data_IF_958832259370
#
_entry.id   IF_958832259370
#
_cell.length_a   1.000
_cell.length_b   1.000
_cell.length_c   1.000
_cell.angle_alpha   90.00
_cell.angle_beta   90.00
_cell.angle_gamma   90.00
#
_symmetry.space_group_name_H-M   'P 1'
#
loop_
_entity.id
_entity.type
_entity.pdbx_description
1 polymer ?
#
# COMPACT_ATOMS: atom_id res chain seq x y z
N UNK A 1 13.67 2.32 42.97
CA UNK A 1 13.39 1.36 42.12
C UNK A 1 12.28 1.09 41.73
N UNK A 2 11.74 1.04 40.84
CA UNK A 2 10.41 0.67 40.29
C UNK A 2 10.51 -0.87 39.53
N UNK A 3 10.55 -1.53 39.98
CA UNK A 3 10.64 -2.96 38.59
C UNK A 3 9.43 -2.78 37.95
N UNK A 4 9.98 -2.77 36.29
CA UNK A 4 9.39 -2.61 35.13
C UNK A 4 9.32 -4.28 35.08
N UNK A 5 8.02 -4.60 35.24
CA UNK A 5 7.81 -6.59 35.16
C UNK A 5 8.03 -6.29 33.43
N UNK A 6 8.38 -7.28 33.16
CA UNK A 6 8.48 -7.67 31.28
C UNK A 6 7.48 -8.48 31.18
N UNK A 7 6.82 -8.05 29.46
CA UNK A 7 5.40 -8.43 29.48
C UNK A 7 5.39 -9.61 29.20
N UNK A 8 4.84 -10.44 30.15
CA UNK A 8 3.79 -12.02 29.92
C UNK A 8 3.78 -12.11 28.25
N UNK A 9 5.05 -12.96 27.90
CA UNK A 9 4.75 -13.60 26.39
C UNK A 9 3.89 -14.60 26.27
N UNK A 10 2.48 -14.28 26.55
CA UNK A 10 1.24 -14.77 26.34
C UNK A 10 1.29 -15.02 24.81
N UNK A 11 0.76 -16.64 24.96
CA UNK A 11 0.78 -17.42 23.24
C UNK A 11 -0.31 -16.72 22.58
N UNK A 12 -0.14 -16.09 20.93
CA UNK A 12 -0.73 -15.59 20.46
C UNK A 12 -1.89 -16.40 20.38
N UNK A 13 -2.69 -17.40 20.36
CA UNK A 13 -3.86 -17.74 20.38
C UNK A 13 -4.31 -17.68 21.80
N UNK A 14 -3.67 -17.26 23.27
CA UNK A 14 -4.94 -16.61 24.05
C UNK A 14 -4.83 -15.65 24.07
N UNK A 15 -4.23 -14.57 23.32
CA UNK A 15 -4.27 -13.18 23.28
C UNK A 15 -5.74 -13.29 22.03
N UNK A 16 -6.05 -14.29 21.25
CA UNK A 16 -6.90 -13.95 20.33
C UNK A 16 -8.18 -14.95 20.65
N UNK A 17 -7.98 -15.67 21.31
CA UNK A 17 -9.27 -16.02 22.27
C UNK A 17 -10.27 -17.23 21.22
N UNK A 18 -11.64 -16.86 21.03
CA UNK A 18 -12.18 -17.66 19.87
C UNK A 18 -12.12 -17.28 18.46
N UNK A 19 -11.47 -16.49 18.27
CA UNK A 19 -11.00 -16.04 16.47
C UNK A 19 -9.77 -16.80 16.62
N UNK A 20 -8.97 -17.17 17.22
CA UNK A 20 -7.47 -17.75 16.91
C UNK A 20 -7.54 -18.86 15.53
N UNK A 21 -8.40 -19.45 15.51
CA UNK A 21 -8.90 -21.01 14.78
C UNK A 21 -8.67 -20.28 13.20
N UNK A 22 -10.05 -19.00 13.00
CA UNK A 22 -10.22 -18.55 11.68
C UNK A 22 -9.07 -17.32 11.47
N UNK A 23 -8.51 -16.57 12.35
CA UNK A 23 -7.64 -15.77 11.91
C UNK A 23 -6.05 -16.23 11.69
N UNK A 24 -6.04 -17.19 12.40
CA UNK A 24 -4.30 -17.75 11.71
C UNK A 24 -4.50 -18.72 10.86
N UNK A 25 -5.45 -19.75 10.64
CA UNK A 25 -5.60 -20.59 9.76
C UNK A 25 -6.69 -20.02 8.39
N UNK A 26 -6.91 -18.62 8.55
CA UNK A 26 -7.77 -17.78 6.92
C UNK A 26 -6.22 -17.97 5.87
N UNK A 27 -7.18 -18.20 4.74
CA UNK A 27 -6.27 -17.84 3.16
C UNK A 27 -7.43 -17.27 2.58
N UNK A 28 -6.51 -16.36 2.04
CA UNK A 28 -7.00 -15.15 0.96
C UNK A 28 -7.83 -15.75 0.48
N UNK A 29 -9.44 -15.26 -0.89
CA UNK A 29 -9.94 -15.70 -1.33
C UNK A 29 -9.39 -15.58 -3.01
N UNK A 30 -8.49 -13.98 -2.88
CA UNK A 30 -8.15 -13.74 -3.99
C UNK A 30 -6.72 -14.45 -4.07
N UNK A 31 -6.13 -15.40 -5.04
CA UNK A 31 -4.65 -15.45 -5.53
C UNK A 31 -3.46 -14.39 -5.01
N UNK A 32 -2.70 -14.58 -4.58
CA UNK A 32 -1.39 -13.72 -4.80
C UNK A 32 -0.79 -13.24 -6.30
N UNK A 33 -1.01 -14.30 -7.03
CA UNK A 33 -0.47 -14.26 -7.98
C UNK A 33 -1.17 -12.91 -8.80
N UNK A 34 -2.50 -12.63 -8.37
CA UNK A 34 -3.68 -11.73 -9.46
C UNK A 34 -3.22 -10.51 -8.82
N UNK A 35 -2.20 -10.37 -8.27
CA UNK A 35 -1.59 -8.82 -7.53
C UNK A 35 -0.35 -8.18 -8.32
N UNK A 36 -0.90 -7.22 -8.63
CA UNK A 36 0.07 -6.21 -9.31
C UNK A 36 0.67 -5.45 -8.48
N UNK A 37 1.73 -6.23 -8.18
CA UNK A 37 2.51 -5.23 -6.90
C UNK A 37 3.52 -4.24 -7.26
N UNK A 38 3.94 -3.32 -6.73
CA UNK A 38 4.26 -1.89 -7.32
C UNK A 38 6.05 -2.42 -7.23
N UNK A 39 6.91 -1.84 -8.32
CA UNK A 39 7.95 -1.79 -8.49
C UNK A 39 8.41 -1.03 -9.25
N UNK A 40 10.03 -0.66 -9.39
CA UNK A 40 10.20 0.14 -10.72
C UNK A 40 9.98 0.28 -11.89
N UNK A 41 9.22 -0.81 -12.56
CA UNK A 41 8.78 -1.06 -13.53
C UNK A 41 7.46 -0.65 -13.69
N UNK A 42 6.72 0.29 -12.80
CA UNK A 42 5.52 0.07 -12.86
C UNK A 42 4.66 0.67 -14.08
N UNK A 43 5.39 1.39 -14.54
CA UNK A 43 4.98 2.47 -15.41
C UNK A 43 4.82 1.60 -16.97
N UNK A 44 6.29 0.86 -17.18
CA UNK A 44 5.87 0.14 -17.86
C UNK A 44 4.98 -1.25 -18.32
N UNK A 45 4.91 -2.05 -16.88
CA UNK A 45 3.99 -3.08 -16.48
C UNK A 45 2.82 -2.78 -16.85
N UNK A 46 2.18 -1.65 -15.98
CA UNK A 46 0.88 -1.50 -16.15
C UNK A 46 0.37 -0.30 -16.79
N UNK A 47 0.82 0.68 -17.54
CA UNK A 47 0.16 1.82 -18.58
C UNK A 47 0.56 1.28 -19.40
N UNK A 48 2.17 0.53 -19.95
CA UNK A 48 2.41 1.19 -20.96
C UNK A 48 1.56 -0.03 -22.31
N UNK A 49 0.82 -1.09 -22.12
CA UNK A 49 -0.46 -1.83 -22.49
C UNK A 49 -1.42 -1.34 -22.71
N UNK A 50 -1.66 -0.28 -22.21
CA UNK A 50 -3.02 0.62 -22.16
C UNK A 50 -3.25 1.79 -23.62
N UNK A 51 -4.54 2.09 -23.79
CA UNK A 51 -4.69 3.21 -24.74
C UNK A 51 -4.54 4.36 -24.58
N UNK A 52 -3.17 4.78 -23.52
CA UNK A 52 -2.48 6.18 -23.06
C UNK A 52 -1.67 6.15 -24.07
N UNK A 53 -1.62 7.52 -24.65
CA UNK A 53 -0.79 8.14 -25.51
C UNK A 53 0.89 8.32 -24.92
N UNK A 54 2.14 8.56 -25.72
CA UNK A 54 2.92 8.38 -25.13
C UNK A 54 3.04 9.70 -24.17
N UNK A 55 2.58 10.67 -24.52
CA UNK A 55 2.87 11.94 -23.58
C UNK A 55 2.07 11.70 -22.11
N UNK A 56 1.12 10.95 -22.61
CA UNK A 56 0.44 10.34 -20.58
C UNK A 56 1.44 9.27 -20.10
N UNK A 57 2.49 8.47 -20.56
CA UNK A 57 2.91 7.78 -20.10
C UNK A 57 4.45 8.35 -19.89
N UNK A 58 5.05 9.54 -20.23
CA UNK A 58 6.13 10.24 -19.98
C UNK A 58 5.72 10.97 -18.64
N UNK A 59 4.20 11.70 -18.53
CA UNK A 59 3.95 12.47 -17.32
C UNK A 59 3.47 11.24 -16.11
N UNK A 60 2.93 10.35 -16.42
CA UNK A 60 3.41 9.09 -15.56
C UNK A 60 4.97 8.59 -14.86
N UNK A 61 5.50 8.86 -15.93
CA UNK A 61 6.75 8.45 -15.34
C UNK A 61 7.54 9.49 -14.61
N UNK A 62 7.49 10.72 -14.94
CA UNK A 62 7.80 11.88 -14.18
C UNK A 62 7.24 11.69 -12.91
N UNK A 63 5.67 11.33 -12.54
CA UNK A 63 5.37 11.64 -11.04
C UNK A 63 5.79 9.76 -11.10
N UNK A 64 5.81 8.82 -10.81
CA UNK A 64 6.18 7.87 -10.31
C UNK A 64 7.85 7.87 -9.94
N UNK A 65 8.66 8.73 -10.88
CA UNK A 65 9.81 8.86 -10.77
C UNK A 65 10.19 9.88 -10.15
N UNK A 66 9.45 10.76 -9.23
CA UNK A 66 10.25 11.72 -8.51
C UNK A 66 9.83 11.39 -7.21
N UNK A 67 10.15 12.05 -6.13
CA UNK A 67 9.95 12.46 -4.81
C UNK A 67 10.66 11.31 -3.80
N UNK A 68 9.97 11.25 -2.46
CA UNK A 68 10.48 9.93 -1.49
C UNK A 68 9.91 8.69 -1.61
N UNK A 69 9.26 8.59 -3.21
CA UNK A 69 8.48 7.27 -3.24
C UNK A 69 9.24 6.82 -4.72
N UNK A 70 9.64 7.59 -5.44
CA UNK A 70 10.40 7.58 -6.46
C UNK A 70 10.95 5.94 -6.89
N UNK A 71 10.25 5.00 -8.35
CA UNK A 71 11.03 3.95 -8.45
C UNK A 71 9.91 2.81 -7.63
N UNK A 72 9.36 3.44 -6.76
CA UNK A 72 8.89 2.16 -5.92
C UNK A 72 7.37 1.61 -6.44
N UNK A 73 7.23 2.46 -7.49
CA UNK A 73 6.00 1.73 -7.58
C UNK A 73 4.41 2.62 -7.03
N UNK A 74 5.22 3.37 -5.82
CA UNK A 74 3.94 3.87 -4.90
C UNK A 74 4.06 5.23 -5.24
N UNK A 75 2.85 6.11 -5.51
CA UNK A 75 2.65 7.30 -5.80
C UNK A 75 1.91 7.93 -4.41
N UNK A 76 2.58 9.06 -3.99
CA UNK A 76 1.66 9.84 -2.99
C UNK A 76 1.00 10.98 -3.32
N UNK A 77 0.10 11.35 -3.42
CA UNK A 77 -0.91 12.34 -4.09
C UNK A 77 -1.72 13.19 -2.92
N UNK A 78 -1.00 14.10 -2.14
CA UNK A 78 -2.34 14.84 -1.28
C UNK A 78 -2.91 16.61 -1.98
N UNK A 79 -4.35 16.02 -2.32
CA UNK A 79 -5.35 16.45 -2.44
C UNK A 79 -5.15 17.55 -2.02
N UNK A 80 -5.02 18.92 -2.51
CA UNK A 80 -5.48 20.56 -2.05
C UNK A 80 -6.70 21.66 -2.24
N UNK A 81 -7.61 20.32 -2.59
CA UNK A 81 -9.16 21.45 -3.08
C UNK A 81 -9.61 22.26 -2.33
N UNK A 82 -9.24 22.03 -0.98
CA UNK A 82 -10.00 22.69 0.40
C UNK A 82 -10.39 24.31 -0.05
N UNK A 83 -9.29 24.83 -0.40
CA UNK A 83 -10.11 26.23 -0.30
C UNK A 83 -11.10 26.68 -1.38
N UNK A 84 -11.21 26.13 -2.53
CA UNK A 84 -12.53 26.16 -3.47
C UNK A 84 -13.64 25.97 -3.10
N UNK A 85 -13.55 24.74 -2.31
CA UNK A 85 -15.10 23.67 -1.67
C UNK A 85 -15.85 24.99 -0.76
N UNK A 86 -14.85 25.46 0.33
CA UNK A 86 -14.99 25.76 1.57
C UNK A 86 -15.53 27.00 2.38
N UNK A 87 -15.42 27.96 0.87
CA UNK A 87 -15.75 29.53 0.96
C UNK A 87 -16.65 30.32 0.70
N UNK A 88 -17.72 29.98 0.90
CA UNK A 88 -18.82 30.12 0.45
C UNK A 88 -19.39 31.07 1.98
#
# INVERSE_FOLDING_TARGET
MVATASPQTHAIVDLLGNEADNLLNYSAEVPKESLHLPGPDWVDRIFASSDRNPQVLRSLQQLYGSGRLAHTGYLSILPVDQGVERSG
#
